data_IF_140538248384
#
_entry.id   IF_140538248384
#
_cell.length_a   1.000
_cell.length_b   1.000
_cell.length_c   1.000
_cell.angle_alpha   90.00
_cell.angle_beta   90.00
_cell.angle_gamma   90.00
#
_symmetry.space_group_name_H-M   'P 1'
#
loop_
_entity.id
_entity.type
_entity.pdbx_description
1 polymer ?
#
# COMPACT_ATOMS: atom_id res chain seq x y z
N UNK A 1 4.13 -9.05 6.94
CA UNK A 1 5.69 -7.96 7.01
C UNK A 1 7.12 -8.69 6.92
N UNK A 2 7.58 -8.91 6.33
CA UNK A 2 8.89 -8.64 6.41
C UNK A 2 10.31 -8.29 6.49
N UNK A 3 11.41 -8.74 6.53
CA UNK A 3 12.65 -7.65 6.05
C UNK A 3 13.37 -7.77 4.33
N UNK A 4 13.84 -7.23 4.46
CA UNK A 4 14.92 -7.62 2.47
C UNK A 4 15.04 -8.94 2.55
N UNK A 5 15.39 -9.15 3.49
CA UNK A 5 15.88 -10.85 3.49
C UNK A 5 15.16 -11.73 4.02
N UNK A 6 13.56 -11.53 3.16
CA UNK A 6 12.58 -12.57 3.70
C UNK A 6 12.38 -12.95 5.37
N UNK A 7 12.91 -12.14 6.64
CA UNK A 7 12.58 -12.76 7.83
C UNK A 7 11.12 -12.21 8.00
N UNK A 8 10.12 -12.96 8.50
CA UNK A 8 9.20 -12.64 9.00
C UNK A 8 9.08 -11.93 10.29
N UNK A 9 8.33 -10.81 10.49
CA UNK A 9 7.72 -9.86 11.67
C UNK A 9 7.12 -9.83 11.87
N UNK A 10 5.64 -9.74 11.17
CA UNK A 10 4.45 -9.88 11.64
C UNK A 10 3.31 -10.83 10.81
N UNK A 11 2.69 -11.13 10.89
CA UNK A 11 1.08 -11.34 9.86
C UNK A 11 0.17 -11.56 11.09
N UNK A 12 -1.01 -11.61 10.07
CA UNK A 12 -2.43 -11.82 10.53
C UNK A 12 -3.29 -12.72 9.14
N UNK A 13 -4.04 -13.32 9.78
CA UNK A 13 -4.45 -14.35 9.56
C UNK A 13 -5.69 -13.74 9.05
N UNK A 14 -6.53 -13.68 8.06
CA UNK A 14 -7.59 -13.13 7.19
C UNK A 14 -8.85 -14.42 6.88
N UNK A 15 -9.77 -13.84 8.14
CA UNK A 15 -11.08 -14.92 8.50
C UNK A 15 -12.14 -14.35 8.05
N UNK A 16 -11.90 -13.36 6.81
CA UNK A 16 -13.26 -12.62 6.58
C UNK A 16 -13.43 -11.60 7.19
N UNK A 17 -15.50 -11.45 7.55
CA UNK A 17 -15.78 -10.39 8.17
C UNK A 17 -15.39 -10.91 9.68
N UNK A 18 -15.16 -11.90 10.18
CA UNK A 18 -14.24 -11.88 11.55
C UNK A 18 -12.74 -11.17 11.48
N UNK A 19 -12.55 -10.91 10.69
CA UNK A 19 -11.12 -10.41 11.01
C UNK A 19 -11.13 -8.34 11.02
N UNK A 20 -10.13 -8.60 12.18
CA UNK A 20 -10.50 -6.89 13.24
C UNK A 20 -8.71 -6.38 12.95
N UNK A 21 -9.09 -5.90 11.81
CA UNK A 21 -7.91 -4.79 11.45
C UNK A 21 -8.34 -3.43 12.14
N UNK A 22 -7.39 -2.91 12.62
CA UNK A 22 -7.66 -1.56 13.69
C UNK A 22 -8.28 -0.53 12.51
N UNK A 23 -9.31 -0.10 13.47
CA UNK A 23 -10.15 0.87 12.57
C UNK A 23 -9.60 2.27 11.89
N UNK A 24 -9.63 1.88 10.75
CA UNK A 24 -9.33 3.10 9.82
C UNK A 24 -10.05 3.38 8.81
N UNK A 25 -10.46 5.15 8.70
CA UNK A 25 -11.36 5.47 7.73
C UNK A 25 -11.25 5.28 6.47
N UNK A 26 -9.90 4.19 6.00
CA UNK A 26 -9.28 4.39 4.70
C UNK A 26 -10.04 2.91 4.44
N UNK A 27 -10.60 2.40 4.94
CA UNK A 27 -11.33 0.83 4.56
C UNK A 27 -10.31 -0.20 4.67
N UNK A 28 -10.79 -1.45 4.44
CA UNK A 28 -9.60 -2.87 4.96
C UNK A 28 -8.25 -2.97 4.66
N UNK A 29 -7.99 -2.34 3.41
CA UNK A 29 -6.79 -2.37 2.59
C UNK A 29 -5.71 -1.70 3.65
N UNK A 30 -5.87 -0.60 4.03
CA UNK A 30 -4.61 0.80 4.97
C UNK A 30 -4.78 -0.02 6.09
N UNK A 31 -5.92 -0.68 6.73
CA UNK A 31 -6.16 -1.19 8.00
C UNK A 31 -5.13 -2.32 8.11
N UNK A 32 -5.14 -3.20 7.28
CA UNK A 32 -3.88 -4.22 7.23
C UNK A 32 -2.43 -3.97 7.49
N UNK A 33 -2.23 -2.78 6.34
CA UNK A 33 -0.63 -2.21 5.85
C UNK A 33 -0.51 -1.48 7.90
N UNK A 34 -1.51 -0.92 8.28
CA UNK A 34 -1.35 0.13 9.40
C UNK A 34 -1.49 -0.81 10.52
N UNK A 35 -1.85 -2.07 10.80
CA UNK A 35 -2.29 -2.88 11.65
C UNK A 35 -0.17 -3.40 12.15
N UNK A 36 0.09 -4.05 10.60
CA UNK A 36 1.22 -4.63 10.72
C UNK A 36 2.24 -4.16 10.41
N UNK A 37 2.07 -2.40 10.25
CA UNK A 37 3.53 -1.96 10.68
C UNK A 37 3.64 -1.28 11.53
N UNK A 38 2.88 -1.39 12.78
CA UNK A 38 3.09 -1.23 14.22
C UNK A 38 4.68 -2.41 14.87
N UNK A 39 5.28 -3.33 14.23
CA UNK A 39 5.73 -4.20 14.30
C UNK A 39 7.14 -3.58 13.64
N UNK A 40 7.43 -2.61 13.81
CA UNK A 40 8.13 -2.03 11.98
C UNK A 40 8.72 -0.35 12.91
N UNK A 41 10.06 0.27 13.52
CA UNK A 41 10.62 1.48 13.76
C UNK A 41 10.31 2.73 12.87
N UNK A 42 9.91 3.49 13.36
CA UNK A 42 10.17 5.16 12.27
C UNK A 42 11.50 5.26 11.79
N UNK A 43 11.24 5.67 10.44
CA UNK A 43 12.20 5.70 9.47
C UNK A 43 12.18 4.68 8.41
N UNK A 44 11.49 3.94 8.61
CA UNK A 44 11.27 2.56 7.54
C UNK A 44 10.86 2.43 6.38
N UNK A 45 11.76 1.54 5.69
CA UNK A 45 10.64 1.61 4.26
C UNK A 45 9.70 0.71 4.26
N UNK A 46 8.71 1.05 3.59
CA UNK A 46 7.59 -0.35 3.59
C UNK A 46 7.18 -0.18 2.36
N UNK A 47 7.21 -1.65 1.27
CA UNK A 47 6.59 -1.72 0.12
C UNK A 47 5.85 -2.73 0.03
N UNK A 48 4.68 -1.86 -0.55
CA UNK A 48 3.40 -2.91 -0.49
C UNK A 48 3.06 -3.25 -1.95
N UNK A 49 2.03 -4.12 -2.14
CA UNK A 49 1.48 -4.91 -3.62
C UNK A 49 0.64 -3.77 -3.68
N UNK A 50 0.36 -3.99 -5.10
CA UNK A 50 -1.10 -3.17 -5.76
C UNK A 50 -2.52 -3.06 -4.52
N UNK A 51 -3.06 -4.36 -4.37
CA UNK A 51 -3.71 -4.30 -3.74
C UNK A 51 -4.24 -3.60 -2.42
N UNK A 52 -3.32 -2.70 -1.93
CA UNK A 52 -3.18 -2.38 -0.85
C UNK A 52 -2.87 -1.17 -0.79
N UNK A 53 -2.09 -0.64 -1.83
CA UNK A 53 -1.61 0.57 -2.37
C UNK A 53 -3.21 1.43 -2.87
N UNK A 54 -2.81 2.92 -2.06
CA UNK A 54 -4.10 4.03 -1.93
C UNK A 54 -3.39 5.06 -2.00
N UNK A 55 -3.64 6.37 -2.14
CA UNK A 55 -2.97 7.68 -2.00
C UNK A 55 -3.01 8.17 0.12
N UNK A 56 -4.14 7.91 0.42
CA UNK A 56 -4.66 8.08 2.10
C UNK A 56 -4.07 7.03 2.41
N UNK A 57 -3.33 6.13 2.31
CA UNK A 57 -2.38 5.30 3.42
C UNK A 57 -1.51 5.71 2.86
N UNK A 58 -0.78 6.39 1.96
CA UNK A 58 0.92 6.69 1.81
C UNK A 58 1.17 8.39 2.70
N UNK A 59 0.14 8.97 2.79
CA UNK A 59 -0.22 9.95 3.56
C UNK A 59 -0.58 9.62 5.11
N UNK A 60 -1.37 8.46 5.70
CA UNK A 60 -0.84 8.39 6.87
C UNK A 60 0.10 7.66 7.15
N UNK A 61 1.23 6.70 6.66
CA UNK A 61 2.15 5.94 6.87
C UNK A 61 3.44 7.30 6.77
N UNK A 62 3.22 8.20 5.84
CA UNK A 62 4.25 9.18 6.38
C UNK A 62 4.23 10.03 7.66
N UNK A 63 2.57 10.27 8.27
CA UNK A 63 2.40 10.33 9.42
C UNK A 63 3.07 10.15 10.76
N UNK A 64 3.17 8.65 10.24
CA UNK A 64 3.48 7.70 11.16
C UNK A 64 5.63 7.71 11.13
N UNK A 65 6.11 8.75 10.20
CA UNK A 65 7.43 8.67 9.70
C UNK A 65 8.24 7.52 9.01
N UNK A 66 7.05 6.85 8.24
CA UNK A 66 7.13 5.86 7.62
C UNK A 66 7.26 5.87 6.45
N UNK A 67 8.41 5.96 5.91
CA UNK A 67 8.04 5.84 3.90
C UNK A 67 7.56 4.65 3.27
N UNK A 68 7.06 5.06 2.73
CA UNK A 68 6.00 4.41 1.99
C UNK A 68 6.50 3.68 0.47
N UNK A 69 6.00 2.99 -0.39
CA UNK A 69 6.44 2.70 -1.80
C UNK A 69 5.48 1.50 -2.22
N UNK A 70 4.66 1.59 -3.52
CA UNK A 70 3.98 0.48 -4.00
C UNK A 70 3.25 1.03 -5.27
N UNK A 71 2.93 0.16 -6.13
CA UNK A 71 1.95 0.35 -7.43
C UNK A 71 0.75 0.68 -7.21
N UNK A 72 -0.02 1.21 -7.52
CA UNK A 72 -1.44 1.96 -7.81
C UNK A 72 -2.43 1.33 -8.71
N UNK A 73 -3.28 1.12 -8.69
CA UNK A 73 -4.33 0.84 -9.72
C UNK A 73 -4.95 1.77 -9.83
N UNK A 74 -4.96 1.72 -11.29
CA UNK A 74 -5.36 2.57 -12.34
C UNK A 74 -6.98 3.78 -11.27
N UNK A 75 -7.79 3.02 -11.06
CA UNK A 75 -9.09 3.33 -10.55
C UNK A 75 -8.87 3.61 -9.50
N UNK A 76 -8.25 3.65 -8.75
CA UNK A 76 -8.04 4.47 -7.33
C UNK A 76 -7.06 5.49 -6.86
N UNK A 77 -6.83 5.97 -8.49
CA UNK A 77 -5.37 7.24 -8.70
C UNK A 77 -6.75 8.50 -8.48
N UNK A 78 -6.71 9.51 -7.32
CA UNK A 78 -6.94 10.32 -7.64
C UNK A 78 -7.47 11.61 -8.78
N UNK A 79 -8.50 11.88 -9.12
CA UNK A 79 -8.74 12.75 -10.19
C UNK A 79 -8.43 11.98 -11.81
N UNK A 80 -8.56 10.05 -11.90
CA UNK A 80 -7.78 9.74 -12.84
C UNK A 80 -8.64 10.26 -13.96
N UNK A 81 -9.60 11.00 -13.97
CA UNK A 81 -10.44 11.16 -15.24
C UNK A 81 -9.42 12.30 -16.18
N UNK A 82 -8.96 12.74 -15.52
CA UNK A 82 -7.93 14.17 -16.00
C UNK A 82 -6.37 13.52 -16.65
N UNK A 83 -6.21 12.42 -15.64
CA UNK A 83 -5.10 11.62 -16.58
C UNK A 83 -5.44 10.56 -17.65
N UNK A 84 -4.46 11.10 -18.55
CA UNK A 84 -4.48 10.16 -19.96
C UNK A 84 -3.23 9.50 -19.81
N UNK A 85 -2.81 8.60 -19.32
CA UNK A 85 -2.53 7.13 -19.88
C UNK A 85 -2.32 6.95 -20.80
N UNK A 86 -1.41 6.36 -21.61
CA UNK A 86 -1.13 5.70 -22.57
C UNK A 86 -1.35 3.93 -22.46
N UNK A 87 -2.53 3.48 -23.17
CA UNK A 87 -2.47 2.16 -23.49
C UNK A 87 -0.80 1.34 -23.54
N UNK A 88 -0.70 0.23 -23.00
CA UNK A 88 1.00 -0.41 -23.09
C UNK A 88 1.01 -1.06 -24.22
N UNK A 89 -0.22 -1.20 -25.39
CA UNK A 89 0.06 -1.62 -26.68
C UNK A 89 0.46 -0.03 -27.26
N UNK A 90 0.37 0.92 -26.90
CA UNK A 90 0.67 1.97 -27.33
C UNK A 90 2.78 2.46 -27.09
N UNK A 91 2.69 2.32 -26.27
CA UNK A 91 4.35 2.80 -25.39
C UNK A 91 4.99 1.85 -26.37
N UNK A 92 6.59 2.48 -26.19
CA UNK A 92 7.52 2.02 -26.94
C UNK A 92 8.48 1.42 -25.75
N UNK A 93 8.89 0.05 -25.81
CA UNK A 93 9.95 -0.68 -24.98
C UNK A 93 10.88 0.74 -24.47
N UNK A 94 11.62 1.23 -23.13
CA UNK A 94 11.54 1.43 -22.49
C UNK A 94 11.00 2.96 -22.33
N UNK A 95 9.96 3.15 -22.71
CA UNK A 95 9.37 4.45 -23.09
C UNK A 95 8.72 4.58 -21.07
N UNK A 96 9.11 5.58 -20.59
CA UNK A 96 8.29 6.04 -19.16
C UNK A 96 6.99 6.93 -19.28
#
# INVERSE_FOLDING_TARGET
>A
MTTSEGLMLDFAIYEGAKTMFGESNLGLGPSVILSLAKSIPPGSCVYHDRYFTTVPLIEEMEKLNLHSTGTIMQNRIPDRATIKFKKDSAMRRGEC
#
